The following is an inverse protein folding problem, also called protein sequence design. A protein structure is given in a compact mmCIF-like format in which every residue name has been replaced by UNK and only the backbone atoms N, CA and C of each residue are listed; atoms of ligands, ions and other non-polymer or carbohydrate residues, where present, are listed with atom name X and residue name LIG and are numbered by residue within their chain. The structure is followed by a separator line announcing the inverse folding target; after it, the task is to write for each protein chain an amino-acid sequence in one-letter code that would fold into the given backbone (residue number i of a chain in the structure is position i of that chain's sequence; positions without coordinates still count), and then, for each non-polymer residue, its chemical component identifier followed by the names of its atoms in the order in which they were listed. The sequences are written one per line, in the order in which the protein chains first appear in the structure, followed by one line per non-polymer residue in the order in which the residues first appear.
data_IF_034725975689
#
_entry.id   IF_034725975689
#
_cell.length_a   1.000
_cell.length_b   1.000
_cell.length_c   1.000
_cell.angle_alpha   90.00
_cell.angle_beta   90.00
_cell.angle_gamma   90.00
#
_symmetry.space_group_name_H-M   'P 1'
#
loop_
_entity.id
_entity.type
_entity.pdbx_description
1 polymer ?
#
# COMPACT_ATOMS: atom_id res chain seq x y z
N UNK A 1 2.29 -53.31 -41.88
CA UNK A 1 1.53 -52.55 -43.43
C UNK A 1 1.35 -50.99 -42.59
N UNK A 2 1.65 -50.68 -43.41
CA UNK A 2 1.99 -48.83 -43.02
C UNK A 2 0.66 -47.77 -43.08
N UNK A 3 0.37 -47.07 -42.09
CA UNK A 3 -0.08 -45.51 -42.16
C UNK A 3 -1.55 -44.97 -42.74
N UNK A 4 -2.40 -44.64 -42.32
CA UNK A 4 -2.03 -43.20 -42.34
C UNK A 4 -3.33 -42.32 -41.69
N UNK A 5 -2.96 -41.23 -40.76
CA UNK A 5 -3.80 -39.57 -40.35
C UNK A 5 -5.05 -39.58 -40.89
N UNK A 6 -5.49 -39.28 -39.21
CA UNK A 6 -6.44 -38.14 -39.76
C UNK A 6 -6.36 -36.76 -38.79
N UNK A 7 -6.00 -35.44 -38.49
CA UNK A 7 -6.01 -34.50 -38.26
C UNK A 7 -6.93 -33.68 -37.03
N UNK A 8 -6.13 -33.21 -35.94
CA UNK A 8 -7.21 -32.21 -35.29
C UNK A 8 -8.17 -32.27 -34.42
N UNK A 9 -8.12 -32.08 -33.40
CA UNK A 9 -8.21 -30.96 -32.47
C UNK A 9 -8.10 -31.08 -30.63
N UNK A 10 -8.26 -29.83 -30.24
CA UNK A 10 -7.44 -29.40 -28.72
C UNK A 10 -6.46 -29.86 -28.21
N UNK A 11 -5.44 -29.24 -28.31
CA UNK A 11 -4.05 -29.57 -27.28
C UNK A 11 -5.19 -28.48 -25.86
N UNK A 12 -5.62 -29.70 -25.19
CA UNK A 12 -5.52 -29.01 -23.93
C UNK A 12 -4.18 -29.37 -23.27
N UNK A 13 -3.91 -27.52 -23.11
CA UNK A 13 -2.89 -26.86 -22.28
C UNK A 13 -2.41 -28.07 -21.28
N UNK A 14 -1.31 -28.76 -21.32
CA UNK A 14 -0.87 -29.43 -20.21
C UNK A 14 -0.22 -28.68 -19.33
N UNK A 15 -1.04 -28.17 -17.90
CA UNK A 15 -0.81 -27.39 -17.01
C UNK A 15 0.28 -27.96 -16.22
N UNK A 16 1.63 -28.15 -16.40
CA UNK A 16 2.76 -28.06 -15.71
C UNK A 16 2.06 -28.26 -14.25
N UNK A 17 2.60 -29.39 -13.46
CA UNK A 17 2.50 -29.34 -12.20
C UNK A 17 3.64 -29.24 -11.48
N UNK A 18 3.19 -27.70 -11.63
CA UNK A 18 3.52 -26.76 -10.21
C UNK A 18 2.77 -25.93 -10.32
N UNK A 19 2.19 -26.15 -9.42
CA UNK A 19 0.83 -24.43 -9.02
C UNK A 19 1.10 -24.14 -8.06
N UNK A 20 2.31 -24.22 -7.42
CA UNK A 20 2.83 -23.71 -6.38
C UNK A 20 3.73 -22.29 -6.66
N UNK A 21 4.73 -22.80 -7.74
CA UNK A 21 5.28 -22.10 -8.58
C UNK A 21 4.56 -20.56 -9.52
N UNK A 22 3.62 -21.13 -9.72
CA UNK A 22 2.62 -20.26 -11.00
C UNK A 22 1.83 -19.56 -9.92
N UNK A 23 1.18 -19.95 -8.36
CA UNK A 23 0.66 -19.44 -7.34
C UNK A 23 1.60 -18.23 -6.67
N UNK A 24 2.29 -18.62 -6.66
CA UNK A 24 3.85 -17.80 -5.94
C UNK A 24 3.80 -16.29 -6.86
N UNK A 25 3.87 -16.86 -8.56
CA UNK A 25 4.04 -15.55 -9.66
C UNK A 25 3.00 -14.27 -9.05
N UNK A 26 1.66 -15.14 -9.66
CA UNK A 26 0.31 -14.34 -9.33
C UNK A 26 0.24 -13.68 -8.33
N UNK A 27 0.93 -14.68 -6.96
CA UNK A 27 0.43 -13.49 -5.93
C UNK A 27 1.71 -12.57 -5.29
N UNK A 28 2.73 -12.87 -6.16
CA UNK A 28 3.79 -11.76 -6.04
C UNK A 28 3.41 -10.59 -6.62
N UNK A 29 2.65 -10.66 -8.41
CA UNK A 29 2.32 -9.35 -8.96
C UNK A 29 1.11 -8.93 -8.02
N UNK A 30 0.79 -9.58 -7.41
CA UNK A 30 -0.80 -8.92 -6.88
C UNK A 30 -0.53 -7.86 -5.19
N UNK A 31 0.29 -8.80 -4.83
CA UNK A 31 1.31 -8.30 -3.33
C UNK A 31 2.20 -6.90 -3.88
N UNK A 32 2.91 -7.33 -4.72
CA UNK A 32 4.28 -6.31 -5.29
C UNK A 32 3.94 -4.90 -5.54
N UNK A 33 2.79 -4.84 -6.15
CA UNK A 33 2.34 -3.34 -6.33
C UNK A 33 2.27 -2.09 -5.60
N UNK A 34 2.02 -2.96 -3.92
CA UNK A 34 1.41 -2.27 -2.79
C UNK A 34 2.86 -2.23 -1.77
N UNK A 35 3.97 -3.17 -1.94
CA UNK A 35 4.88 -3.48 -1.19
C UNK A 35 6.21 -2.75 -1.65
N UNK A 36 6.52 -2.57 -3.00
CA UNK A 36 7.81 -2.17 -3.46
C UNK A 36 8.20 -0.67 -3.02
N UNK A 37 6.91 0.10 -2.78
CA UNK A 37 7.94 1.29 -2.88
C UNK A 37 8.04 2.10 -1.61
N UNK A 38 7.86 1.04 0.00
CA UNK A 38 8.83 0.88 1.06
C UNK A 38 10.43 0.28 1.17
N UNK A 39 10.52 -0.73 0.07
CA UNK A 39 11.91 -1.17 0.86
C UNK A 39 13.27 -1.26 0.05
N UNK A 40 13.07 -0.51 -0.85
CA UNK A 40 14.69 0.13 -1.12
C UNK A 40 14.73 1.33 -2.05
N UNK A 41 14.92 2.83 -1.25
CA UNK A 41 15.47 3.94 -1.59
C UNK A 41 17.18 4.01 -1.74
N UNK A 42 17.35 2.76 -1.58
CA UNK A 42 19.13 2.88 -1.83
C UNK A 42 19.73 2.60 -3.06
N UNK A 43 19.12 1.79 -4.03
CA UNK A 43 19.67 0.94 -5.11
C UNK A 43 19.18 2.27 -6.39
N UNK A 44 20.35 3.19 -6.36
CA UNK A 44 20.01 3.93 -8.40
C UNK A 44 20.83 3.29 -9.12
N UNK A 45 20.17 2.67 -10.20
CA UNK A 45 20.47 3.12 -11.53
C UNK A 45 18.98 2.07 -12.11
N UNK A 46 18.29 2.98 -13.18
CA UNK A 46 17.39 3.12 -14.04
C UNK A 46 15.95 2.06 -13.06
N UNK A 47 14.76 3.00 -12.51
CA UNK A 47 13.94 2.98 -12.57
C UNK A 47 13.22 3.22 -13.42
N UNK A 48 11.96 2.18 -14.12
CA UNK A 48 11.18 3.28 -14.51
C UNK A 48 10.36 3.84 -13.55
N UNK A 49 10.37 5.85 -13.97
CA UNK A 49 9.94 6.41 -13.40
C UNK A 49 8.01 6.14 -13.20
N UNK A 50 8.26 5.90 -12.48
CA UNK A 50 6.27 5.54 -11.71
C UNK A 50 5.65 7.35 -12.36
N UNK A 51 4.28 7.12 -12.80
CA UNK A 51 4.16 8.59 -14.03
C UNK A 51 3.06 9.07 -12.36
N UNK A 52 3.82 10.40 -11.83
CA UNK A 52 3.80 10.80 -10.30
C UNK A 52 4.24 10.79 -9.26
N UNK A 53 5.40 9.68 -9.37
CA UNK A 53 6.29 9.54 -8.35
C UNK A 53 7.84 11.07 -7.98
N UNK A 54 7.82 11.98 -8.60
CA UNK A 54 8.41 12.72 -8.98
C UNK A 54 8.08 14.14 -8.37
N UNK A 55 6.73 14.62 -7.92
CA UNK A 55 6.09 15.69 -7.98
C UNK A 55 5.94 15.47 -6.36
N UNK A 56 6.68 15.86 -5.17
CA UNK A 56 6.26 16.40 -4.00
C UNK A 56 5.17 17.07 -4.03
N UNK A 57 4.11 17.14 -3.09
CA UNK A 57 2.63 17.75 -3.08
C UNK A 57 3.41 19.79 -2.36
N UNK A 58 3.46 20.26 -3.27
CA UNK A 58 3.54 21.39 -3.48
C UNK A 58 3.03 22.37 -2.13
N UNK A 59 3.13 22.92 -1.08
CA UNK A 59 2.59 23.13 0.02
C UNK A 59 2.68 24.56 0.44
N UNK A 60 3.56 24.92 -1.33
CA UNK A 60 3.90 26.85 -0.64
C UNK A 60 4.89 27.02 -0.24
N UNK A 61 5.80 28.07 0.08
CA UNK A 61 6.99 28.13 0.28
C UNK A 61 7.46 29.04 2.14
N UNK A 62 8.48 29.06 2.42
CA UNK A 62 8.70 30.00 3.43
C UNK A 62 7.49 29.33 4.42
N UNK A 63 7.65 29.97 5.91
CA UNK A 63 6.83 29.83 6.93
C UNK A 63 5.29 29.38 6.71
N UNK A 64 4.56 29.94 5.28
CA UNK A 64 3.04 29.29 5.52
C UNK A 64 3.24 28.45 4.80
N UNK A 65 4.45 27.51 4.01
CA UNK A 65 4.33 26.39 3.42
C UNK A 65 4.82 25.38 4.77
N UNK A 66 5.80 25.63 5.83
CA UNK A 66 5.83 25.13 7.04
C UNK A 66 4.34 24.76 7.49
N UNK A 67 3.44 26.10 7.41
CA UNK A 67 2.89 25.83 8.75
C UNK A 67 1.10 24.81 7.93
N UNK A 68 1.52 25.13 6.41
CA UNK A 68 0.71 24.17 5.60
C UNK A 68 1.20 22.81 5.87
N UNK A 69 2.45 22.33 5.58
CA UNK A 69 2.70 20.83 5.76
C UNK A 69 2.51 20.79 7.46
N UNK A 70 2.11 21.84 8.58
CA UNK A 70 2.25 21.20 10.04
C UNK A 70 0.38 21.19 9.91
N UNK A 71 -0.33 21.94 9.23
CA UNK A 71 -1.70 21.89 9.30
C UNK A 71 -2.05 20.84 8.68
N UNK A 72 -1.69 20.29 7.30
CA UNK A 72 -1.86 18.83 6.81
C UNK A 72 -1.65 17.62 7.59
N UNK A 73 -0.79 17.66 8.10
CA UNK A 73 -0.56 16.77 9.52
C UNK A 73 -1.20 16.78 10.38
N UNK A 74 -1.87 17.61 11.27
CA UNK A 74 -3.02 17.65 12.28
C UNK A 74 -4.17 17.38 11.61
N UNK A 75 -4.75 17.52 10.41
CA UNK A 75 -5.90 16.95 9.75
C UNK A 75 -5.54 15.41 9.47
N UNK A 76 -4.48 14.87 9.05
CA UNK A 76 -4.40 13.61 9.20
C UNK A 76 -4.59 13.00 10.31
N UNK A 77 -3.69 13.22 11.80
CA UNK A 77 -3.68 12.48 12.70
C UNK A 77 -5.23 12.53 13.59
N UNK A 78 -5.80 13.78 13.44
CA UNK A 78 -6.91 14.06 14.33
C UNK A 78 -7.71 12.79 13.37
N UNK A 79 -7.58 12.48 12.20
CA UNK A 79 -8.42 11.69 11.30
C UNK A 79 -8.17 10.20 11.16
N UNK A 80 -7.20 10.74 12.00
CA UNK A 80 -6.30 8.26 12.23
C UNK A 80 -6.67 8.43 13.62
N UNK A 81 -6.71 9.31 14.66
CA UNK A 81 -7.27 8.48 15.82
C UNK A 81 -8.39 8.70 15.91
N UNK A 82 -9.04 9.27 15.33
CA UNK A 82 -10.56 9.38 15.38
C UNK A 82 -11.24 7.98 14.85
N UNK A 83 -10.56 7.90 13.60
CA UNK A 83 -10.36 6.42 12.86
C UNK A 83 -10.33 5.08 14.02
N UNK A 84 -9.14 5.02 14.45
CA UNK A 84 -8.95 4.35 15.53
C UNK A 84 -10.12 3.87 16.87
N UNK A 85 -10.70 4.90 17.24
CA UNK A 85 -11.56 4.86 18.48
C UNK A 85 -12.61 4.65 18.14
N UNK A 86 -13.23 4.90 16.52
CA UNK A 86 -14.34 4.57 15.97
C UNK A 86 -14.44 2.37 15.29
N UNK A 87 -13.04 1.91 15.42
CA UNK A 87 -12.80 0.42 14.75
C UNK A 87 -11.52 0.21 15.52
N UNK A 88 -11.79 -0.39 16.57
CA UNK A 88 -10.44 -0.54 17.85
C UNK A 88 -9.91 -1.30 16.93
N UNK A 89 -8.81 -1.99 16.91
CA UNK A 89 -7.97 -3.61 16.55
C UNK A 89 -8.11 -4.29 17.73
N UNK A 90 -8.29 -5.29 17.34
CA UNK A 90 -8.48 -6.88 17.99
C UNK A 90 -7.33 -6.98 18.97
N UNK A 91 -7.85 -6.88 20.13
CA UNK A 91 -7.01 -7.45 21.46
C UNK A 91 -6.44 -5.73 22.14
N UNK A 92 -7.27 -4.65 21.45
CA UNK A 92 -7.17 -3.54 22.54
C UNK A 92 -7.31 -3.42 23.73
N UNK A 93 -6.26 -3.12 24.68
CA UNK A 93 -6.74 -3.17 26.27
C UNK A 93 -7.49 -1.54 26.12
N UNK A 94 -8.10 -1.82 27.84
CA UNK A 94 -8.84 -0.40 28.25
C UNK A 94 -8.01 0.57 28.29
N UNK A 95 -6.37 0.47 28.45
CA UNK A 95 -5.35 1.89 28.72
C UNK A 95 -4.81 1.75 27.46
N UNK A 96 -4.63 1.34 26.32
CA UNK A 96 -4.79 1.52 25.40
C UNK A 96 -5.70 2.02 24.76
N UNK A 97 -6.84 2.24 24.76
CA UNK A 97 -7.76 2.55 24.61
C UNK A 97 -8.12 4.22 25.15
N UNK A 98 -7.48 4.69 26.78
CA UNK A 98 -7.38 5.81 26.69
C UNK A 98 -6.39 6.45 26.23
N UNK A 99 -5.44 5.95 26.09
CA UNK A 99 -3.78 7.01 25.15
C UNK A 99 -4.93 6.86 23.96
N UNK A 100 -5.64 6.24 23.38
CA UNK A 100 -5.55 6.63 22.32
C UNK A 100 -6.99 7.91 21.93
N UNK A 101 -7.47 7.94 22.91
CA UNK A 101 -8.61 8.41 23.20
C UNK A 101 -8.32 10.36 23.70
N UNK A 102 -7.35 9.50 24.36
CA UNK A 102 -6.76 11.25 24.52
C UNK A 102 -5.75 11.74 23.44
N UNK A 103 -5.59 10.89 22.65
CA UNK A 103 -4.22 11.87 21.45
C UNK A 103 -5.13 12.05 20.32
N UNK A 104 -6.56 11.20 20.49
CA UNK A 104 -7.37 11.58 19.30
C UNK A 104 -7.82 13.00 19.75
N UNK A 105 -8.36 13.90 21.26
CA UNK A 105 -8.67 14.68 21.91
C UNK A 105 -7.82 15.93 21.38
N UNK A 106 -6.20 15.40 21.76
CA UNK A 106 -5.27 16.42 20.98
C UNK A 106 -4.87 17.02 19.78
N UNK A 107 -4.84 15.57 19.08
CA UNK A 107 -5.12 16.32 17.39
C UNK A 107 -6.45 16.66 17.08
N UNK A 108 -7.56 16.54 17.80
CA UNK A 108 -8.73 17.52 17.08
C UNK A 108 -8.35 19.02 17.80
N UNK A 109 -7.86 19.17 18.49
CA UNK A 109 -7.92 20.39 19.17
C UNK A 109 -6.31 21.13 18.91
N UNK A 110 -5.96 20.37 17.70
CA UNK A 110 -4.37 21.38 17.14
C UNK A 110 -5.37 21.56 15.73
N UNK A 111 -5.88 20.67 15.30
CA UNK A 111 -6.69 21.18 14.14
C UNK A 111 -7.48 22.14 14.16
N UNK A 112 -8.22 22.52 14.89
CA UNK A 112 -9.34 23.52 14.89
C UNK A 112 -9.12 24.79 15.91
#
# INVERSE_FOLDING_TARGET
MKTNTTKNSEALEEIPDNHRREFLKYSAIGAGVLFSSILFPGCRKDQPELPGANKGVDLGSGDIGVLNYAYALEQLEAAFYTQIIATPYSGMSSEEGKIMEDLRRHEVAHRD
#
